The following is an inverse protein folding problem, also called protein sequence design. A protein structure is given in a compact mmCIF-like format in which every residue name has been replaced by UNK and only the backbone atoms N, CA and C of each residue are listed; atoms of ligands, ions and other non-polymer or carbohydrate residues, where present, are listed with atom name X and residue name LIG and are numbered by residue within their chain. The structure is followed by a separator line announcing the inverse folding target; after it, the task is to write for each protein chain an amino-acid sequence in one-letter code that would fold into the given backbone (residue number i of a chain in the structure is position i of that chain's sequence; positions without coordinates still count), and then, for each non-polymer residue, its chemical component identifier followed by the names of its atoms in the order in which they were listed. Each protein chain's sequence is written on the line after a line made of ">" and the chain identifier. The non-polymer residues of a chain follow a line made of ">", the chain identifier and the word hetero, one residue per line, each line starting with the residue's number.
data_IF_262002295118
#
_entry.id   IF_262002295118
#
_cell.length_a   1.000
_cell.length_b   1.000
_cell.length_c   1.000
_cell.angle_alpha   90.00
_cell.angle_beta   90.00
_cell.angle_gamma   90.00
#
_symmetry.space_group_name_H-M   'P 1'
#
loop_
_entity.id
_entity.type
_entity.pdbx_description
1 polymer ?
#
# COMPACT_ATOMS: atom_id res chain seq x y z
N UNK A 1 -4.54 3.71 15.75
CA UNK A 1 -5.51 2.34 14.87
C UNK A 1 -5.32 2.55 13.51
N UNK A 2 -5.71 1.81 12.54
CA UNK A 2 -5.71 1.52 11.26
C UNK A 2 -7.49 1.81 10.97
N UNK A 3 -7.68 2.50 10.34
CA UNK A 3 -9.38 2.95 10.17
C UNK A 3 -9.65 2.53 8.78
N UNK A 4 -10.56 1.69 8.39
CA UNK A 4 -10.98 1.74 6.79
C UNK A 4 -12.00 2.60 6.17
N UNK A 5 -11.17 3.35 4.93
CA UNK A 5 -12.08 4.25 4.49
C UNK A 5 -13.07 4.14 3.27
N UNK A 6 -14.21 4.18 3.08
CA UNK A 6 -15.02 3.38 1.89
C UNK A 6 -15.45 4.64 1.26
N UNK A 7 -15.08 4.53 0.02
CA UNK A 7 -15.55 5.50 -0.75
C UNK A 7 -16.79 5.54 -1.55
N UNK A 8 -17.68 6.23 -1.84
CA UNK A 8 -19.06 6.42 -2.30
C UNK A 8 -19.35 5.66 -3.91
N UNK A 9 -17.46 6.74 -4.63
CA UNK A 9 -17.38 5.99 -5.68
C UNK A 9 -16.17 5.76 -5.99
N UNK A 10 -15.76 4.82 -6.83
CA UNK A 10 -14.19 4.04 -6.71
C UNK A 10 -13.53 5.49 -7.46
N UNK A 11 -12.50 5.98 -6.62
CA UNK A 11 -11.39 6.93 -7.22
C UNK A 11 -10.85 6.65 -8.37
N UNK A 12 -10.29 7.27 -9.14
CA UNK A 12 -9.12 7.15 -10.25
C UNK A 12 -8.25 6.31 -10.16
N UNK A 13 -7.26 6.88 -9.25
CA UNK A 13 -6.12 6.03 -9.05
C UNK A 13 -6.20 4.40 -8.35
N UNK A 14 -7.63 3.94 -8.15
CA UNK A 14 -8.01 2.51 -7.89
C UNK A 14 -8.59 1.94 -9.17
N UNK A 15 -8.92 3.16 -10.12
CA UNK A 15 -9.46 2.28 -11.76
C UNK A 15 -8.25 2.43 -12.96
N UNK A 16 -7.65 3.12 -11.56
CA UNK A 16 -5.90 2.84 -12.94
C UNK A 16 -5.27 1.89 -12.10
N UNK A 17 -4.96 1.40 -11.24
CA UNK A 17 -4.33 0.29 -10.82
C UNK A 17 -4.65 -0.45 -11.38
N UNK A 18 -6.08 -0.91 -11.11
CA UNK A 18 -7.51 -2.32 -11.70
C UNK A 18 -6.67 -2.45 -13.31
N UNK A 19 -6.59 -1.33 -14.15
CA UNK A 19 -6.46 -1.74 -15.22
C UNK A 19 -4.57 -1.67 -15.06
N UNK A 20 -3.90 -1.72 -14.89
CA UNK A 20 -2.78 -2.86 -14.51
C UNK A 20 -2.73 -3.89 -14.53
N UNK A 21 -3.83 -4.15 -13.86
CA UNK A 21 -4.08 -5.45 -13.58
C UNK A 21 -4.14 -6.25 -11.98
N UNK A 22 -3.86 -5.08 -11.28
CA UNK A 22 -4.24 -5.01 -9.64
C UNK A 22 -5.73 -5.02 -9.20
N UNK A 23 -6.11 -6.13 -8.23
CA UNK A 23 -7.22 -6.35 -7.63
C UNK A 23 -7.29 -6.18 -5.82
N UNK A 24 -8.97 -6.01 -5.11
CA UNK A 24 -9.10 -6.37 -4.15
C UNK A 24 -8.37 -5.03 -2.76
N UNK A 25 -8.88 -4.02 -4.06
CA UNK A 25 -8.09 -2.75 -3.81
C UNK A 25 -8.78 -2.22 -2.17
N UNK A 26 -8.38 -1.76 -1.20
CA UNK A 26 -8.66 -0.86 0.57
C UNK A 26 -7.92 -0.05 0.80
N UNK A 27 -8.84 1.21 0.92
CA UNK A 27 -7.89 1.96 1.68
C UNK A 27 -8.37 2.37 3.42
N UNK A 28 -7.00 2.56 3.67
CA UNK A 28 -7.48 2.94 5.28
C UNK A 28 -6.41 4.62 5.25
N UNK A 29 -7.36 4.94 6.86
CA UNK A 29 -5.98 5.96 7.41
C UNK A 29 -5.39 5.42 8.87
N UNK A 30 -4.26 6.11 9.24
CA UNK A 30 -4.29 5.77 10.29
C UNK A 30 -3.19 7.47 10.52
N UNK A 31 -3.47 7.91 11.27
CA UNK A 31 -2.89 9.39 11.84
C UNK A 31 -2.86 10.76 10.54
N UNK A 32 -2.01 10.51 10.16
CA UNK A 32 -1.26 11.23 9.09
C UNK A 32 -0.89 10.74 7.58
N UNK A 33 -0.97 9.06 7.89
CA UNK A 33 -1.13 8.51 6.75
C UNK A 33 -2.89 8.43 5.92
N UNK A 34 -2.12 8.13 4.73
CA UNK A 34 -3.31 7.32 3.89
C UNK A 34 -2.89 5.89 3.06
N UNK A 35 -3.23 4.56 3.50
CA UNK A 35 -2.79 3.50 3.21
C UNK A 35 -3.38 2.85 2.16
N UNK A 36 -3.18 2.57 1.03
CA UNK A 36 -4.37 1.85 0.38
C UNK A 36 -2.96 0.47 0.41
N UNK A 37 -4.01 -0.97 0.46
CA UNK A 37 -3.32 -2.11 0.13
C UNK A 37 -4.16 -3.01 -0.63
N UNK A 38 -3.60 -3.76 -1.92
CA UNK A 38 -3.98 -4.21 -2.78
C UNK A 38 -3.04 -5.29 -3.60
N UNK A 39 -3.84 -6.28 -4.13
CA UNK A 39 -3.10 -7.39 -5.54
C UNK A 39 -2.56 -6.60 -6.57
N UNK A 40 -1.12 -6.71 -6.55
CA UNK A 40 -0.56 -6.48 -8.30
C UNK A 40 0.14 -7.76 -8.43
N UNK A 41 0.22 -7.91 -9.78
CA UNK A 41 0.89 -8.69 -10.86
C UNK A 41 2.23 -8.38 -10.73
N UNK A 42 3.05 -9.18 -10.25
CA UNK A 42 4.76 -9.08 -10.48
C UNK A 42 5.90 -9.95 -11.58
N UNK A 43 5.79 -9.51 -12.17
CA UNK A 43 7.22 -10.36 -12.82
C UNK A 43 6.01 -10.32 -14.15
N UNK A 44 7.06 -11.32 -15.23
CA UNK A 44 6.71 -11.16 -16.29
C UNK A 44 5.71 -12.84 -16.24
N UNK A 45 5.37 -13.39 -14.89
CA UNK A 45 4.81 -14.94 -14.98
C UNK A 45 3.06 -13.97 -14.12
N UNK A 46 3.21 -13.25 -14.00
CA UNK A 46 1.96 -12.31 -13.32
C UNK A 46 1.52 -12.65 -11.65
N UNK A 47 2.65 -13.26 -11.28
CA UNK A 47 2.05 -13.71 -10.14
C UNK A 47 1.24 -12.61 -9.35
N UNK A 48 0.64 -12.70 -8.28
CA UNK A 48 -0.55 -11.58 -7.46
C UNK A 48 0.49 -11.68 -5.96
N UNK A 49 0.96 -10.52 -6.20
CA UNK A 49 1.70 -9.75 -4.52
C UNK A 49 0.27 -9.10 -3.82
N UNK A 50 0.94 -9.21 -2.27
CA UNK A 50 0.34 -7.83 -1.39
C UNK A 50 0.92 -6.73 -1.65
N UNK A 51 0.52 -5.49 -1.85
CA UNK A 51 1.14 -3.79 -2.29
C UNK A 51 0.68 -3.46 -1.41
N UNK A 52 1.05 -2.57 -0.34
CA UNK A 52 0.71 -1.53 0.18
C UNK A 52 1.65 -0.06 -0.28
N UNK A 53 0.62 0.70 -0.53
CA UNK A 53 1.39 2.34 -0.79
C UNK A 53 1.23 3.09 0.29
N UNK A 54 1.88 3.53 0.93
CA UNK A 54 1.88 4.05 2.10
C UNK A 54 1.89 5.90 1.72
N UNK A 55 0.92 6.89 1.68
CA UNK A 55 1.07 8.25 1.40
C UNK A 55 0.93 9.05 2.60
N UNK A 56 1.98 10.09 2.86
CA UNK A 56 2.10 10.64 4.20
C UNK A 56 1.52 11.88 3.36
N UNK A 57 0.52 12.64 4.69
CA UNK A 57 -0.32 14.12 4.17
C UNK A 57 0.92 15.04 4.66
N UNK A 58 1.66 15.14 5.72
CA UNK A 58 3.24 15.28 5.87
C UNK A 58 4.31 15.60 4.94
N UNK A 59 5.11 17.08 4.89
CA UNK A 59 6.14 16.96 4.23
C UNK A 59 7.21 15.41 3.65
N UNK A 60 7.14 14.57 4.68
CA UNK A 60 8.05 13.72 4.85
C UNK A 60 7.26 12.48 4.87
N UNK A 61 7.85 11.36 4.01
CA UNK A 61 7.49 9.98 3.96
C UNK A 61 7.28 9.42 5.79
N UNK A 62 6.45 8.48 5.89
CA UNK A 62 6.16 7.49 7.11
C UNK A 62 7.43 6.98 7.46
N UNK A 63 8.17 7.28 8.89
CA UNK A 63 8.81 6.84 9.63
C UNK A 63 8.68 4.82 9.56
N UNK A 64 10.28 4.14 8.94
CA UNK A 64 10.17 2.73 9.30
C UNK A 64 9.29 2.58 10.38
N UNK A 65 9.12 2.68 11.62
CA UNK A 65 8.43 1.81 12.80
C UNK A 65 7.19 2.35 11.90
N UNK A 66 6.40 3.08 11.74
CA UNK A 66 5.25 3.53 11.33
C UNK A 66 4.79 2.14 10.22
N UNK A 67 5.84 2.33 9.22
CA UNK A 67 5.83 1.55 8.28
C UNK A 67 5.46 0.01 8.45
N UNK A 68 6.46 -0.19 9.38
CA UNK A 68 6.79 -1.97 9.70
C UNK A 68 5.17 -2.08 10.54
N UNK A 69 4.77 -1.42 11.36
CA UNK A 69 3.22 -1.51 12.16
C UNK A 69 2.26 -1.83 11.40
N UNK A 70 2.15 -1.22 9.74
CA UNK A 70 1.32 -1.16 8.90
C UNK A 70 1.42 -2.65 8.18
N UNK A 71 2.73 -2.68 8.29
CA UNK A 71 3.01 -4.09 7.48
C UNK A 71 2.33 -5.25 8.38
N UNK A 72 2.55 -5.30 9.55
CA UNK A 72 2.22 -6.48 10.35
C UNK A 72 0.73 -6.50 10.80
N UNK A 73 -0.08 -5.38 10.74
CA UNK A 73 -1.39 -4.92 11.38
C UNK A 73 -2.13 -5.50 9.34
N UNK A 74 -1.82 -5.00 8.57
CA UNK A 74 -2.08 -5.33 7.01
C UNK A 74 -2.28 -6.64 6.33
N UNK A 75 -0.64 -7.19 6.55
CA UNK A 75 -0.36 -8.36 5.47
C UNK A 75 -0.71 -9.52 6.54
N UNK A 76 -1.16 -10.45 5.46
CA UNK A 76 -1.23 -11.52 7.05
C UNK A 76 -0.39 -12.37 7.32
N UNK A 77 -0.46 -13.28 8.65
CA UNK A 77 0.52 -13.42 9.41
C UNK A 77 1.56 -14.13 8.87
N UNK A 78 2.71 -13.65 8.96
CA UNK A 78 4.04 -14.59 8.77
C UNK A 78 4.43 -14.35 7.37
N UNK A 79 3.63 -13.16 6.72
CA UNK A 79 4.25 -12.59 5.11
C UNK A 79 6.06 -12.03 5.44
N UNK A 80 6.70 -12.64 4.67
CA UNK A 80 7.69 -12.03 4.25
C UNK A 80 7.77 -10.50 3.82
N UNK A 81 8.36 -9.11 3.71
CA UNK A 81 8.15 -7.90 3.12
C UNK A 81 9.21 -7.16 3.07
N UNK A 82 8.99 -6.40 2.01
CA UNK A 82 10.67 -5.21 1.64
C UNK A 82 9.92 -4.18 1.42
N UNK A 83 10.57 -2.86 1.99
CA UNK A 83 9.56 -1.56 2.00
C UNK A 83 10.98 -0.72 1.10
N UNK A 84 10.07 -0.12 0.32
CA UNK A 84 10.85 0.71 -0.89
C UNK A 84 10.15 2.60 -0.69
N UNK A 85 11.20 3.32 -0.61
CA UNK A 85 10.55 4.52 -0.09
C UNK A 85 10.36 5.20 -2.14
N UNK A 86 9.34 6.10 -2.26
CA UNK A 86 9.38 6.36 -3.53
C UNK A 86 10.74 7.54 -4.03
N UNK A 87 11.26 7.40 -5.11
CA UNK A 87 12.10 8.10 -5.31
C UNK A 87 11.41 9.52 -5.99
N UNK A 88 9.98 9.30 -6.55
CA UNK A 88 9.76 10.47 -7.19
C UNK A 88 8.86 11.45 -6.35
N UNK A 89 8.10 10.65 -5.45
CA UNK A 89 7.47 11.16 -4.25
C UNK A 89 8.21 10.99 -2.82
N UNK A 90 8.65 11.75 -2.22
CA UNK A 90 9.11 11.58 -0.84
C UNK A 90 8.36 11.61 0.20
N UNK A 91 7.13 11.64 0.01
CA UNK A 91 5.60 11.65 1.41
C UNK A 91 5.47 9.78 1.06
N UNK A 92 5.85 9.33 -0.61
CA UNK A 92 5.18 8.14 -0.84
C UNK A 92 6.23 6.61 -0.11
N UNK A 93 5.92 5.86 0.72
CA UNK A 93 6.38 4.39 0.69
C UNK A 93 5.77 3.24 -0.01
N UNK A 94 6.32 2.55 -0.13
CA UNK A 94 5.87 0.99 -0.95
C UNK A 94 6.46 -0.22 0.08
N UNK A 95 5.09 -1.19 0.56
CA UNK A 95 5.62 -2.12 0.91
C UNK A 95 5.00 -3.66 0.42
N UNK A 96 6.37 -4.58 -0.65
CA UNK A 96 5.84 -5.50 -0.86
C UNK A 96 5.96 -6.78 -0.02
N UNK A 97 4.50 -7.50 -0.75
CA UNK A 97 5.21 -8.94 -0.65
C UNK A 97 6.24 -9.84 -0.60
N UNK A 98 7.10 -10.01 -0.08
CA UNK A 98 8.05 -11.47 -0.67
C UNK A 98 7.53 -12.57 -1.10
N UNK A 99 7.67 -13.28 -2.39
CA UNK A 99 7.10 -14.77 -2.35
C UNK A 99 9.01 -15.38 -2.60
#
# INVERSE_FOLDING_TARGET
>A
MIKEIRYSKKPDFIINLEKKGGTNYKTYQKDHLTILIGLEPIGKKKSMIYHIIVNSKMRYTASKKELNEIAIELLPKGTKYKIKKSFFMKTVSHIYQVI
#
